data_IF_485214400554
#
_entry.id   IF_485214400554
#
_cell.length_a   1.000
_cell.length_b   1.000
_cell.length_c   1.000
_cell.angle_alpha   90.00
_cell.angle_beta   90.00
_cell.angle_gamma   90.00
#
_symmetry.space_group_name_H-M   'P 1'
#
loop_
_entity.id
_entity.type
_entity.pdbx_description
1 polymer ?
#
# COMPACT_ATOMS: atom_id res chain seq x y z
N UNK A 1 -45.47 -5.22 67.77
CA UNK A 1 -45.78 -4.34 66.21
C UNK A 1 -44.99 -3.55 65.98
N UNK A 2 -44.73 -3.68 64.61
CA UNK A 2 -43.74 -2.77 63.88
C UNK A 2 -43.89 -1.22 63.77
N UNK A 3 -42.63 -0.23 63.72
CA UNK A 3 -43.18 0.89 63.09
C UNK A 3 -41.49 0.62 61.96
N UNK A 4 -41.58 0.57 60.74
CA UNK A 4 -40.79 0.60 59.92
C UNK A 4 -40.41 1.67 59.40
N UNK A 5 -39.15 2.52 59.61
CA UNK A 5 -38.49 4.02 59.10
C UNK A 5 -38.94 3.43 57.78
N UNK A 6 -39.86 4.33 57.27
CA UNK A 6 -40.16 4.46 55.75
C UNK A 6 -38.91 5.73 55.11
N UNK A 7 -38.11 5.52 54.28
CA UNK A 7 -37.07 6.23 53.65
C UNK A 7 -37.05 6.68 52.54
N UNK A 8 -37.96 7.36 52.25
CA UNK A 8 -38.12 8.54 50.78
C UNK A 8 -37.23 9.24 50.44
N UNK A 9 -37.28 7.71 49.46
CA UNK A 9 -36.34 8.29 48.28
C UNK A 9 -36.86 9.22 47.39
N UNK A 10 -36.50 10.48 47.85
CA UNK A 10 -37.14 11.38 46.57
C UNK A 10 -36.40 11.50 45.01
N UNK A 11 -36.71 10.97 44.36
CA UNK A 11 -36.40 10.91 42.80
C UNK A 11 -36.90 12.30 42.13
N UNK A 12 -35.36 12.59 41.78
CA UNK A 12 -35.40 13.92 41.82
C UNK A 12 -35.73 13.86 39.61
N UNK A 13 -36.97 14.08 39.50
CA UNK A 13 -37.07 14.78 37.92
C UNK A 13 -36.11 15.50 37.59
N UNK A 14 -35.56 14.23 36.60
CA UNK A 14 -34.28 15.47 35.46
C UNK A 14 -35.37 16.30 34.59
N UNK A 15 -34.57 17.44 35.47
CA UNK A 15 -35.45 19.27 34.40
C UNK A 15 -34.39 19.45 33.35
N UNK A 16 -34.40 19.76 32.41
CA UNK A 16 -33.76 20.06 31.09
C UNK A 16 -33.48 21.44 31.57
N UNK A 17 -32.26 21.84 31.61
CA UNK A 17 -31.58 23.07 31.65
C UNK A 17 -31.48 23.89 30.20
N UNK A 18 -32.70 24.97 30.22
CA UNK A 18 -32.90 25.46 29.25
C UNK A 18 -31.54 26.29 28.09
N UNK A 19 -30.62 26.45 28.97
CA UNK A 19 -29.37 27.23 28.65
C UNK A 19 -28.63 26.32 28.20
N UNK A 20 -28.76 25.05 28.24
CA UNK A 20 -27.55 24.01 27.57
C UNK A 20 -28.57 23.32 26.46
N UNK A 21 -29.59 23.84 26.42
CA UNK A 21 -30.37 23.36 25.23
C UNK A 21 -30.51 24.42 24.28
N UNK A 22 -29.96 25.54 24.25
CA UNK A 22 -29.82 26.43 23.33
C UNK A 22 -28.61 26.55 22.70
N UNK A 23 -27.40 26.15 23.94
CA UNK A 23 -26.06 25.99 23.30
C UNK A 23 -25.92 24.86 22.38
N UNK A 24 -26.73 23.91 22.65
CA UNK A 24 -27.13 22.75 21.73
C UNK A 24 -27.42 23.22 20.71
N UNK A 25 -28.51 24.01 20.23
CA UNK A 25 -29.10 24.13 19.30
C UNK A 25 -28.40 25.12 18.37
N UNK A 26 -27.44 25.82 18.91
CA UNK A 26 -26.39 26.68 17.93
C UNK A 26 -25.55 25.66 17.53
N UNK A 27 -25.07 24.97 18.43
CA UNK A 27 -23.78 23.62 17.65
C UNK A 27 -24.06 23.45 16.70
N UNK A 28 -25.65 22.51 16.89
CA UNK A 28 -26.23 22.16 15.83
C UNK A 28 -26.51 22.46 14.69
N UNK A 29 -26.62 23.74 14.73
CA UNK A 29 -26.81 25.01 13.37
C UNK A 29 -25.30 25.34 12.63
N UNK A 30 -24.08 25.20 13.47
CA UNK A 30 -22.62 25.31 13.37
C UNK A 30 -22.17 24.12 12.49
N UNK A 31 -21.91 24.52 10.88
CA UNK A 31 -21.08 23.80 10.06
C UNK A 31 -19.60 23.38 10.80
N UNK A 32 -19.39 22.31 10.65
CA UNK A 32 -18.24 21.31 10.80
C UNK A 32 -16.71 22.34 10.11
N UNK A 33 -15.45 22.93 11.13
CA UNK A 33 -14.42 23.32 11.05
C UNK A 33 -13.04 22.97 10.65
N UNK A 34 -13.41 21.45 11.12
CA UNK A 34 -12.24 21.00 10.72
C UNK A 34 -12.09 20.24 9.40
N UNK A 35 -13.26 19.59 9.12
CA UNK A 35 -13.08 18.57 7.76
C UNK A 35 -14.01 19.82 7.18
N UNK A 36 -12.74 19.63 5.27
CA UNK A 36 -13.45 19.84 4.16
C UNK A 36 -15.04 19.63 3.50
N UNK A 37 -15.36 20.70 3.20
CA UNK A 37 -17.01 20.13 2.54
C UNK A 37 -16.57 19.04 1.72
N UNK A 38 -15.99 18.88 1.44
CA UNK A 38 -16.04 17.55 0.25
C UNK A 38 -15.11 16.50 1.15
N UNK A 39 -14.98 16.51 2.14
CA UNK A 39 -14.36 15.21 2.87
C UNK A 39 -15.46 14.04 2.98
N UNK A 40 -15.04 12.93 2.23
CA UNK A 40 -15.85 11.74 2.37
C UNK A 40 -16.66 11.66 0.58
N UNK A 41 -16.20 12.53 -0.15
CA UNK A 41 -16.54 12.74 -1.72
C UNK A 41 -15.54 12.02 -2.65
N UNK A 42 -15.91 11.53 -3.78
CA UNK A 42 -14.91 11.59 -4.62
C UNK A 42 -14.12 12.28 -5.19
N UNK A 43 -14.13 13.73 -4.79
CA UNK A 43 -13.48 14.87 -5.03
C UNK A 43 -12.01 14.99 -3.80
N UNK A 44 -12.17 14.34 -2.89
CA UNK A 44 -11.31 13.90 -1.92
C UNK A 44 -10.50 13.26 -1.83
N UNK A 45 -8.97 13.42 -2.02
CA UNK A 45 -8.45 12.33 -2.47
C UNK A 45 -6.93 12.43 -1.78
N UNK A 46 -6.57 13.20 -0.89
CA UNK A 46 -5.32 13.77 -0.24
C UNK A 46 -6.33 14.16 1.35
N UNK A 47 -5.31 13.35 2.35
CA UNK A 47 -6.49 12.76 3.37
C UNK A 47 -5.16 13.00 4.32
N UNK A 48 -6.06 13.92 5.73
CA UNK A 48 -4.75 13.44 7.05
C UNK A 48 -4.48 12.45 6.96
N UNK A 49 -3.99 11.50 7.44
CA UNK A 49 -3.82 9.65 7.83
C UNK A 49 -4.29 10.00 9.53
N UNK A 50 -5.19 8.97 9.59
CA UNK A 50 -6.06 8.59 10.74
C UNK A 50 -4.91 8.14 11.76
N UNK A 51 -5.17 9.02 13.41
CA UNK A 51 -4.05 9.20 14.45
C UNK A 51 -3.68 7.60 14.63
N UNK A 52 -4.82 7.02 14.36
CA UNK A 52 -4.22 5.02 14.78
C UNK A 52 -2.66 4.82 14.29
N UNK A 53 -2.80 5.11 12.38
CA UNK A 53 -1.87 4.44 12.03
C UNK A 53 -0.68 5.45 11.86
N UNK A 54 -0.89 6.72 12.32
CA UNK A 54 0.16 7.36 13.08
C UNK A 54 0.93 6.74 14.60
N UNK A 55 -0.03 6.65 15.56
CA UNK A 55 0.54 5.96 16.58
C UNK A 55 1.65 4.66 16.32
N UNK A 56 1.12 3.74 15.27
CA UNK A 56 1.65 2.97 14.85
C UNK A 56 2.79 2.74 14.50
N UNK A 57 3.27 3.69 13.53
CA UNK A 57 4.60 4.62 12.80
C UNK A 57 4.18 5.37 12.16
N UNK A 58 4.94 6.52 13.38
CA UNK A 58 4.78 8.10 12.93
C UNK A 58 5.77 8.66 11.96
N UNK A 59 6.81 8.20 12.15
CA UNK A 59 8.13 8.19 11.45
C UNK A 59 7.43 8.22 9.83
N UNK A 60 6.83 7.15 9.16
CA UNK A 60 6.59 6.78 8.25
C UNK A 60 5.46 7.82 7.26
N UNK A 61 5.12 8.98 8.25
CA UNK A 61 3.71 9.69 7.59
C UNK A 61 4.51 11.29 7.38
N UNK A 62 5.51 11.69 7.83
CA UNK A 62 6.23 12.99 8.04
C UNK A 62 7.45 12.81 7.42
N UNK A 63 7.26 14.11 6.11
CA UNK A 63 7.97 14.46 5.08
C UNK A 63 9.56 14.63 5.93
N UNK A 64 10.60 14.52 5.33
CA UNK A 64 12.32 15.30 5.98
C UNK A 64 12.43 16.25 4.95
N UNK A 65 12.12 15.93 3.97
CA UNK A 65 13.01 17.35 3.42
C UNK A 65 12.22 18.27 2.54
N UNK A 66 11.34 17.89 2.31
CA UNK A 66 10.08 18.63 0.88
C UNK A 66 8.82 18.78 1.72
N UNK A 67 8.33 19.13 1.82
CA UNK A 67 7.18 19.86 1.79
C UNK A 67 6.45 19.84 0.33
N UNK A 68 4.88 19.62 0.32
CA UNK A 68 4.20 19.57 -0.53
C UNK A 68 2.38 19.40 -0.57
N UNK A 69 2.34 20.73 -0.96
CA UNK A 69 0.87 21.18 -0.52
C UNK A 69 0.81 21.66 0.64
N UNK A 70 -0.25 22.21 1.82
CA UNK A 70 -0.80 22.36 2.70
C UNK A 70 -0.36 22.09 4.00
N UNK A 71 -0.29 20.65 4.27
CA UNK A 71 -0.56 20.06 5.73
C UNK A 71 0.52 20.23 6.31
N UNK A 72 2.42 20.12 5.62
CA UNK A 72 3.40 20.14 6.20
C UNK A 72 4.12 21.65 6.13
N UNK A 73 3.12 22.42 5.01
CA UNK A 73 3.72 23.68 4.87
C UNK A 73 3.86 24.69 6.08
N UNK A 74 5.52 25.19 5.75
CA UNK A 74 6.23 26.15 6.83
C UNK A 74 6.42 25.59 8.13
N UNK A 75 7.08 24.36 8.10
CA UNK A 75 7.67 22.94 8.99
C UNK A 75 9.08 23.99 9.20
N UNK A 76 9.91 24.04 9.73
CA UNK A 76 11.32 24.55 10.15
C UNK A 76 12.12 23.49 9.48
N UNK A 77 12.15 22.51 9.37
CA UNK A 77 13.33 21.41 9.13
C UNK A 77 12.98 21.06 7.69
N UNK A 78 11.98 21.54 6.94
CA UNK A 78 11.72 21.75 5.52
C UNK A 78 12.26 22.85 4.80
N UNK A 79 12.38 23.43 5.35
CA UNK A 79 13.06 25.11 4.93
C UNK A 79 13.95 25.05 4.06
N UNK A 80 14.66 24.09 3.92
CA UNK A 80 15.74 23.66 2.98
C UNK A 80 16.10 24.17 1.45
N UNK A 81 14.54 22.62 1.21
CA UNK A 81 14.23 22.60 -0.12
C UNK A 81 13.06 23.73 -0.50
N UNK A 82 12.04 24.42 0.58
CA UNK A 82 11.58 25.21 0.37
C UNK A 82 12.24 26.56 -0.43
N UNK A 83 13.33 27.17 0.14
CA UNK A 83 14.34 27.98 -0.97
C UNK A 83 14.26 27.50 -2.33
N UNK A 84 15.13 26.36 -2.50
CA UNK A 84 15.29 25.53 -3.96
C UNK A 84 14.37 25.48 -4.83
N UNK A 85 13.32 25.70 -4.09
CA UNK A 85 11.45 25.25 -4.85
C UNK A 85 12.45 26.64 -5.59
N UNK A 86 12.10 27.94 -4.95
CA UNK A 86 12.19 29.18 -5.58
C UNK A 86 13.42 28.93 -7.16
N UNK A 87 14.57 28.99 -6.73
CA UNK A 87 15.51 28.41 -7.83
C UNK A 87 14.85 27.88 -9.06
N UNK A 88 14.22 26.49 -8.43
CA UNK A 88 13.90 25.84 -9.88
C UNK A 88 12.26 26.95 -10.52
N UNK A 89 11.49 27.23 -9.71
CA UNK A 89 10.52 28.27 -10.51
C UNK A 89 11.47 29.41 -11.29
N UNK A 90 11.76 30.01 -10.83
CA UNK A 90 13.07 30.59 -11.75
C UNK A 90 13.54 30.63 -12.59
N UNK A 91 14.07 29.00 -12.90
CA UNK A 91 14.75 28.50 -13.36
C UNK A 91 14.13 28.60 -14.74
N UNK A 92 12.35 27.89 -14.59
CA UNK A 92 11.65 27.14 -15.24
C UNK A 92 10.78 28.56 -16.12
N UNK A 93 10.19 29.70 -15.31
CA UNK A 93 9.77 30.82 -16.08
C UNK A 93 10.56 31.39 -17.15
N UNK A 94 12.40 31.08 -16.24
CA UNK A 94 13.23 32.11 -17.24
C UNK A 94 13.04 31.53 -18.45
N UNK A 95 13.07 29.61 -18.79
CA UNK A 95 12.67 29.50 -20.00
C UNK A 95 11.39 29.83 -20.71
N UNK A 96 10.40 29.72 -19.96
CA UNK A 96 9.04 29.88 -20.51
C UNK A 96 9.16 31.40 -21.02
N UNK A 97 9.61 31.88 -20.66
CA UNK A 97 9.90 33.68 -20.66
C UNK A 97 10.33 33.99 -22.10
N UNK A 98 10.98 33.02 -22.47
CA UNK A 98 11.69 33.61 -24.08
C UNK A 98 10.45 32.97 -25.03
N UNK A 99 8.82 32.65 -24.47
CA UNK A 99 8.03 32.34 -25.32
C UNK A 99 6.78 32.94 -24.85
N UNK A 100 7.23 34.21 -24.57
CA UNK A 100 5.72 34.94 -23.68
C UNK A 100 4.74 34.44 -22.62
N UNK A 101 5.37 33.56 -21.81
CA UNK A 101 4.92 33.12 -20.76
C UNK A 101 5.42 33.65 -19.06
N UNK A 102 4.96 34.65 -18.43
CA UNK A 102 5.37 34.43 -17.00
C UNK A 102 4.90 34.21 -16.17
N UNK A 103 5.11 34.80 -14.86
CA UNK A 103 4.69 34.23 -13.50
C UNK A 103 3.58 34.17 -12.98
N UNK A 104 2.56 35.75 -13.90
CA UNK A 104 1.06 35.83 -14.15
C UNK A 104 0.53 35.17 -14.60
N UNK A 105 1.34 34.39 -15.79
CA UNK A 105 0.11 33.30 -16.84
C UNK A 105 -0.17 31.47 -16.20
N UNK A 106 1.20 31.33 -15.13
CA UNK A 106 0.92 30.26 -14.62
C UNK A 106 -0.36 30.11 -13.02
N UNK A 107 0.06 31.38 -12.73
CA UNK A 107 -1.03 31.83 -11.45
C UNK A 107 -2.87 31.98 -11.93
N UNK A 108 -2.63 32.50 -13.23
CA UNK A 108 -4.32 32.66 -14.28
C UNK A 108 -3.93 31.25 -14.53
N UNK A 109 -3.72 30.60 -15.03
CA UNK A 109 -4.14 29.13 -15.29
C UNK A 109 -4.79 28.31 -14.76
N UNK A 110 -3.91 28.14 -12.97
CA UNK A 110 -4.98 27.17 -11.63
C UNK A 110 -5.80 27.94 -11.38
N UNK A 111 -6.12 29.64 -11.47
CA UNK A 111 -7.10 30.14 -10.86
C UNK A 111 -8.58 29.82 -11.22
N UNK A 112 -8.60 29.33 -12.09
CA UNK A 112 -10.20 28.62 -12.27
C UNK A 112 -10.45 26.98 -11.78
N UNK A 113 -8.85 26.63 -11.08
CA UNK A 113 -8.87 25.06 -10.23
C UNK A 113 -8.96 25.01 -9.23
N UNK A 114 -9.19 26.38 -8.31
CA UNK A 114 -8.18 26.78 -6.84
C UNK A 114 -9.36 25.87 -6.44
N UNK A 115 -10.85 26.02 -6.54
CA UNK A 115 -11.57 25.27 -5.49
C UNK A 115 -11.66 23.73 -6.01
N UNK A 116 -11.76 23.45 -7.14
CA UNK A 116 -11.25 21.71 -7.04
C UNK A 116 -10.18 21.60 -6.82
N UNK A 117 -9.09 22.33 -6.53
CA UNK A 117 -8.15 21.89 -5.49
C UNK A 117 -7.96 21.75 -4.42
N UNK A 118 -8.95 22.93 -3.64
CA UNK A 118 -9.35 22.66 -2.09
C UNK A 118 -10.04 21.35 -1.90
N UNK A 119 -11.29 21.24 -2.96
CA UNK A 119 -11.72 19.88 -2.89
C UNK A 119 -10.97 18.41 -2.71
N UNK A 120 -9.83 18.60 -3.10
CA UNK A 120 -9.08 17.55 -3.11
C UNK A 120 -8.84 17.13 -1.76
N UNK A 121 -8.65 18.23 -0.78
CA UNK A 121 -8.17 17.95 0.59
C UNK A 121 -9.21 17.20 1.61
N UNK A 122 -8.97 16.69 2.20
CA UNK A 122 -9.67 16.10 3.29
C UNK A 122 -10.09 17.44 4.69
N UNK A 123 -9.01 17.96 5.06
CA UNK A 123 -9.43 18.98 6.19
C UNK A 123 -9.64 20.67 5.38
N UNK A 124 -9.74 21.48 5.98
CA UNK A 124 -10.10 22.82 5.80
C UNK A 124 -8.67 23.93 5.65
N UNK A 125 -8.65 24.04 3.97
CA UNK A 125 -7.33 24.41 3.99
C UNK A 125 -6.91 26.27 4.46
N UNK A 126 -6.46 26.44 5.26
CA UNK A 126 -6.88 28.01 6.27
C UNK A 126 -5.59 29.38 5.48
N UNK A 127 -5.00 28.80 3.86
CA UNK A 127 -4.41 29.73 3.11
C UNK A 127 -5.47 30.62 2.35
N UNK A 128 -5.18 31.89 2.41
CA UNK A 128 -6.62 32.59 1.01
C UNK A 128 -5.81 32.23 -0.25
N UNK A 129 -6.97 32.20 -0.93
CA UNK A 129 -6.99 32.18 -2.13
C UNK A 129 -5.33 32.63 -2.83
N UNK A 130 -4.54 33.86 -2.79
CA UNK A 130 -3.76 34.06 -3.29
C UNK A 130 -2.25 33.38 -3.08
N UNK A 131 -2.20 32.95 -1.77
CA UNK A 131 -1.16 32.20 -0.94
C UNK A 131 -1.11 30.55 -1.36
N UNK A 132 -2.61 30.16 -1.18
CA UNK A 132 -2.89 28.92 -1.77
C UNK A 132 -2.14 28.67 -3.66
N UNK A 133 -2.50 29.54 -4.51
CA UNK A 133 -2.52 29.56 -5.36
C UNK A 133 -0.70 29.53 -5.69
N UNK A 134 -0.29 30.34 -5.09
CA UNK A 134 1.02 30.72 -4.96
C UNK A 134 1.87 29.57 -4.57
N UNK A 135 1.54 29.08 -3.72
CA UNK A 135 1.72 27.25 -3.05
C UNK A 135 1.62 26.29 -4.45
N UNK A 136 0.62 26.51 -4.79
CA UNK A 136 0.51 25.41 -6.02
C UNK A 136 0.89 25.07 -7.40
N UNK A 137 1.33 26.51 -7.51
CA UNK A 137 2.45 27.36 -8.68
C UNK A 137 3.94 26.51 -8.58
N UNK A 138 4.40 26.92 -6.92
CA UNK A 138 5.79 26.90 -6.70
C UNK A 138 5.78 25.54 -6.74
N UNK A 139 5.08 24.71 -5.64
CA UNK A 139 5.23 23.01 -5.25
C UNK A 139 5.07 22.39 -7.04
N UNK A 140 3.96 22.59 -7.30
CA UNK A 140 4.25 21.90 -8.87
C UNK A 140 4.64 22.33 -9.48
N UNK A 141 5.46 23.69 -10.17
CA UNK A 141 6.56 23.70 -11.25
C UNK A 141 7.80 22.92 -10.94
N UNK A 142 8.31 23.33 -9.01
CA UNK A 142 9.83 22.39 -8.62
C UNK A 142 9.21 20.93 -8.91
N UNK A 143 8.69 20.51 -8.49
CA UNK A 143 7.82 18.95 -8.94
C UNK A 143 7.91 18.24 -10.47
N UNK A 144 7.69 19.30 -11.07
CA UNK A 144 7.55 19.38 -12.86
C UNK A 144 8.98 19.35 -13.25
N UNK A 145 9.79 20.58 -12.84
CA UNK A 145 11.20 20.71 -13.60
C UNK A 145 11.81 19.42 -12.69
N UNK A 146 12.21 19.31 -11.53
CA UNK A 146 12.87 18.24 -11.41
C UNK A 146 12.39 17.13 -11.62
N UNK A 147 11.64 16.45 -12.06
CA UNK A 147 11.20 15.93 -12.80
C UNK A 147 11.70 15.61 -14.38
N UNK A 148 11.72 16.72 -15.10
CA UNK A 148 12.49 17.05 -16.26
C UNK A 148 13.86 16.65 -16.39
N UNK A 149 14.48 17.47 -15.15
CA UNK A 149 15.67 17.37 -14.86
C UNK A 149 16.26 15.78 -15.45
N UNK A 150 15.21 15.36 -13.92
CA UNK A 150 15.93 13.87 -13.52
C UNK A 150 15.59 12.75 -15.47
N UNK A 151 14.54 12.96 -15.72
CA UNK A 151 14.21 12.58 -16.60
C UNK A 151 15.23 12.94 -18.40
N UNK A 152 16.22 13.97 -17.88
CA UNK A 152 17.46 14.14 -18.95
C UNK A 152 16.36 15.19 -20.11
N UNK A 153 15.24 15.84 -20.07
CA UNK A 153 15.22 16.82 -20.77
C UNK A 153 15.74 18.13 -21.04
N UNK A 154 16.05 18.14 -19.15
CA UNK A 154 16.86 19.61 -18.91
C UNK A 154 18.21 19.04 -18.41
N UNK A 155 19.57 19.93 -18.75
CA UNK A 155 20.54 19.85 -17.90
C UNK A 155 20.02 20.53 -16.72
N UNK A 156 20.77 19.86 -15.43
CA UNK A 156 20.84 20.57 -14.17
C UNK A 156 21.91 21.43 -14.38
N UNK A 157 22.24 22.62 -13.29
CA UNK A 157 22.89 23.84 -13.40
C UNK A 157 24.23 22.78 -12.93
N UNK A 158 25.52 23.42 -13.43
CA UNK A 158 26.90 23.05 -12.63
C UNK A 158 26.72 23.32 -11.26
N UNK A 159 27.05 21.93 -10.40
CA UNK A 159 26.72 23.06 -8.92
C UNK A 159 25.58 22.52 -8.67
N UNK A 160 24.56 21.84 -9.39
CA UNK A 160 23.33 21.89 -8.30
C UNK A 160 23.09 21.05 -7.18
N UNK A 161 22.76 22.00 -5.84
CA UNK A 161 22.87 21.33 -4.41
C UNK A 161 22.14 19.80 -4.47
N UNK A 162 20.99 19.95 -4.99
CA UNK A 162 19.66 18.72 -5.35
C UNK A 162 20.40 17.54 -6.29
N UNK A 163 21.68 18.00 -6.99
CA UNK A 163 22.40 16.30 -7.47
C UNK A 163 23.47 16.28 -6.85
N UNK A 164 24.06 17.38 -6.98
CA UNK A 164 25.52 17.08 -6.13
C UNK A 164 25.44 16.12 -4.66
N UNK A 165 24.60 16.45 -3.63
CA UNK A 165 24.18 15.93 -2.62
C UNK A 165 22.90 14.54 -2.74
N UNK A 166 23.75 13.67 -3.00
CA UNK A 166 23.16 12.14 -3.20
C UNK A 166 22.09 11.54 -2.64
N UNK A 167 22.37 11.97 -1.52
CA UNK A 167 20.84 11.66 0.05
C UNK A 167 19.82 12.33 -0.48
N UNK A 168 19.94 13.42 -0.84
CA UNK A 168 18.50 14.41 -1.34
C UNK A 168 17.53 13.37 -2.11
N UNK A 169 18.21 12.81 -2.89
CA UNK A 169 17.71 11.74 -4.20
C UNK A 169 16.40 10.83 -3.80
N UNK A 170 16.93 9.90 -2.23
CA UNK A 170 16.42 8.88 -1.85
C UNK A 170 15.05 9.81 -0.76
N UNK A 171 15.48 10.85 -0.13
CA UNK A 171 14.03 11.19 0.71
C UNK A 171 13.01 12.04 -0.09
N UNK A 172 13.64 12.42 -1.81
CA UNK A 172 12.75 12.80 -2.64
C UNK A 172 11.78 11.64 -3.18
N UNK A 173 12.24 10.49 -3.52
CA UNK A 173 11.63 9.04 -3.64
C UNK A 173 10.58 9.16 -2.48
N UNK A 174 10.72 9.15 -1.44
CA UNK A 174 9.41 8.91 -0.15
C UNK A 174 8.94 9.94 -0.39
N UNK A 175 9.48 11.46 0.03
CA UNK A 175 8.16 12.21 0.17
C UNK A 175 7.17 12.74 -0.19
N UNK A 176 7.71 12.76 -1.80
CA UNK A 176 6.78 12.65 -3.01
C UNK A 176 5.79 11.59 -3.24
N UNK A 177 5.59 10.88 -1.82
CA UNK A 177 4.66 9.71 -1.92
C UNK A 177 4.09 9.43 -0.96
N UNK A 178 3.95 10.42 0.36
CA UNK A 178 3.31 10.77 1.32
C UNK A 178 1.95 11.11 0.98
N UNK A 179 1.20 10.35 1.90
CA UNK A 179 -0.64 10.96 1.28
C UNK A 179 -0.57 12.51 1.72
N UNK A 180 0.18 12.48 3.05
CA UNK A 180 -0.53 14.30 3.23
C UNK A 180 0.49 15.10 2.52
N UNK A 181 1.21 14.66 1.71
CA UNK A 181 2.24 15.45 1.10
C UNK A 181 2.01 15.23 -0.30
N UNK A 182 1.12 15.75 -0.92
CA UNK A 182 0.55 15.92 -2.14
C UNK A 182 0.12 16.95 -2.71
N UNK A 183 -0.01 17.23 -3.93
CA UNK A 183 -1.00 18.03 -5.19
C UNK A 183 -2.02 17.28 -5.78
N UNK A 184 -3.08 17.61 -5.99
CA UNK A 184 -3.55 17.13 -7.23
C UNK A 184 -2.86 16.75 -8.52
N UNK A 185 -3.22 15.67 -9.25
CA UNK A 185 -2.35 15.45 -10.05
C UNK A 185 -2.58 16.29 -11.55
N UNK A 186 -4.18 16.59 -11.40
CA UNK A 186 -5.11 17.33 -12.55
C UNK A 186 -4.01 19.05 -12.43
N UNK A 187 -3.35 19.32 -10.78
CA UNK A 187 -2.82 20.41 -11.12
C UNK A 187 -1.22 20.30 -11.66
N UNK A 188 -0.84 19.48 -11.75
CA UNK A 188 0.26 19.04 -11.93
C UNK A 188 0.38 18.99 -13.40
N UNK A 189 -0.82 18.26 -14.32
CA UNK A 189 -0.97 17.89 -15.51
C UNK A 189 -0.87 19.76 -15.66
N UNK A 190 -2.07 20.48 -15.60
CA UNK A 190 -2.19 21.52 -16.30
C UNK A 190 -0.50 22.32 -16.26
N UNK A 191 -0.16 22.07 -15.10
CA UNK A 191 1.69 22.90 -15.34
C UNK A 191 1.95 22.42 -16.17
N UNK A 192 2.22 21.26 -15.97
CA UNK A 192 3.08 20.13 -17.23
C UNK A 192 3.07 20.57 -18.40
N UNK A 193 1.61 20.49 -19.29
CA UNK A 193 1.44 21.09 -20.21
C UNK A 193 1.40 22.51 -20.81
N UNK A 194 0.87 23.73 -19.60
CA UNK A 194 1.77 25.22 -19.85
C UNK A 194 2.86 25.65 -20.21
N UNK A 195 3.58 24.58 -19.77
CA UNK A 195 5.35 24.55 -19.56
C UNK A 195 5.60 23.76 -20.54
N UNK A 196 5.21 23.58 -21.71
CA UNK A 196 5.83 22.72 -22.82
C UNK A 196 6.57 23.26 -23.36
N UNK A 197 7.42 23.01 -24.14
CA UNK A 197 8.30 24.00 -25.44
C UNK A 197 8.31 23.41 -26.60
N UNK A 198 8.22 24.40 -27.20
CA UNK A 198 8.61 23.74 -28.73
C UNK A 198 9.39 22.68 -29.21
N UNK A 199 8.96 21.50 -29.90
CA UNK A 199 9.39 20.15 -29.74
C UNK A 199 9.35 18.97 -28.94
N UNK A 200 9.00 19.92 -27.67
CA UNK A 200 8.70 18.53 -26.78
C UNK A 200 7.67 18.09 -26.98
N UNK A 201 6.51 18.06 -28.07
CA UNK A 201 5.51 17.71 -28.27
C UNK A 201 5.50 16.20 -28.59
N UNK A 202 6.89 15.28 -29.30
CA UNK A 202 6.78 14.00 -28.81
C UNK A 202 7.45 13.41 -27.72
N UNK A 203 7.59 14.28 -26.71
CA UNK A 203 8.33 13.85 -25.23
C UNK A 203 7.24 13.23 -24.64
N UNK A 204 8.35 12.77 -23.57
CA UNK A 204 7.63 11.77 -22.25
C UNK A 204 6.36 12.54 -21.79
N UNK A 205 5.13 11.98 -21.57
CA UNK A 205 4.17 12.56 -20.78
C UNK A 205 4.49 12.34 -19.64
N UNK A 206 3.72 13.37 -18.75
CA UNK A 206 3.96 13.47 -17.12
C UNK A 206 3.85 12.20 -16.10
N UNK A 207 3.36 11.40 -16.66
CA UNK A 207 2.89 10.22 -15.94
C UNK A 207 4.02 9.20 -16.53
N UNK A 208 4.34 9.43 -17.67
CA UNK A 208 6.08 8.64 -17.72
C UNK A 208 7.10 9.06 -17.06
N UNK A 209 7.02 10.69 -16.76
CA UNK A 209 8.49 11.08 -16.30
C UNK A 209 8.01 10.68 -14.45
N UNK A 210 7.22 10.88 -14.01
CA UNK A 210 6.99 10.32 -12.76
C UNK A 210 7.23 8.48 -12.99
N UNK A 211 6.87 7.44 -13.64
CA UNK A 211 7.30 6.42 -13.63
C UNK A 211 8.15 6.20 -13.38
N UNK A 212 8.88 6.85 -14.16
CA UNK A 212 10.49 6.65 -15.01
C UNK A 212 11.49 7.55 -13.30
N UNK A 213 11.43 8.42 -12.45
CA UNK A 213 11.31 8.98 -11.53
C UNK A 213 11.54 7.79 -10.62
N UNK A 214 10.13 6.91 -10.10
CA UNK A 214 10.48 5.70 -9.22
C UNK A 214 10.82 4.77 -9.45
N UNK A 215 11.34 4.67 -10.65
CA UNK A 215 11.88 3.19 -11.77
C UNK A 215 12.96 3.22 -10.70
N UNK A 216 13.98 4.31 -10.29
CA UNK A 216 15.16 4.34 -9.60
C UNK A 216 15.18 3.44 -8.46
N UNK A 217 14.34 3.49 -7.84
CA UNK A 217 14.08 2.16 -6.82
C UNK A 217 13.14 0.92 -6.98
N UNK A 218 12.07 0.87 -8.05
CA UNK A 218 11.60 0.04 -8.22
C UNK A 218 12.41 -1.13 -9.37
N UNK A 219 12.98 -0.56 -10.28
CA UNK A 219 13.45 -1.08 -11.16
C UNK A 219 12.72 -2.27 -12.28
N UNK A 220 11.51 -1.76 -12.48
CA UNK A 220 10.66 -2.44 -13.45
C UNK A 220 11.46 -2.62 -14.77
N UNK A 221 11.18 -3.12 -15.92
CA UNK A 221 10.63 -3.50 -17.15
C UNK A 221 10.23 -2.25 -17.76
N UNK A 222 11.06 -2.23 -18.82
CA UNK A 222 10.69 -0.92 -19.69
C UNK A 222 9.49 -1.29 -20.03
N UNK A 223 9.40 -2.36 -20.24
CA UNK A 223 7.81 -2.44 -21.29
C UNK A 223 6.88 -2.70 -20.40
N UNK A 224 7.07 -2.65 -19.16
CA UNK A 224 5.70 -2.39 -18.50
C UNK A 224 5.63 -0.80 -17.94
N UNK A 225 6.50 -0.51 -17.95
CA UNK A 225 6.31 1.09 -17.70
C UNK A 225 5.43 1.84 -18.91
N UNK A 226 5.80 1.17 -20.20
CA UNK A 226 5.20 2.10 -21.08
C UNK A 226 3.34 1.77 -21.37
N UNK A 227 3.16 0.58 -20.67
CA UNK A 227 1.76 0.23 -20.33
C UNK A 227 1.31 0.80 -19.78
N UNK A 228 1.38 1.83 -18.68
CA UNK A 228 1.52 2.82 -17.80
C UNK A 228 1.70 4.22 -18.44
N UNK A 229 2.26 4.83 -19.49
CA UNK A 229 2.37 6.05 -19.77
C UNK A 229 1.82 6.97 -19.44
N UNK A 230 0.42 6.77 -19.73
CA UNK A 230 -0.74 7.23 -20.18
C UNK A 230 -1.32 6.96 -18.79
N UNK A 231 -1.48 6.94 -17.89
CA UNK A 231 -2.15 6.38 -16.36
C UNK A 231 -2.64 8.10 -16.01
N UNK A 232 -3.67 8.46 -15.04
CA UNK A 232 -4.75 9.49 -14.64
C UNK A 232 -4.64 9.18 -13.24
N UNK A 233 -3.75 9.48 -12.25
CA UNK A 233 -3.62 9.28 -10.96
C UNK A 233 -4.35 10.40 -10.74
N UNK A 234 -5.42 10.36 -9.44
CA UNK A 234 -5.63 11.66 -8.38
C UNK A 234 -4.36 12.39 -7.67
N UNK A 235 -3.21 12.29 -7.48
CA UNK A 235 -1.80 12.35 -6.77
C UNK A 235 -0.60 11.73 -7.19
N UNK A 236 0.36 12.05 -6.74
CA UNK A 236 1.65 10.90 -7.29
C UNK A 236 1.67 9.64 -6.84
N UNK A 237 1.28 9.74 -5.48
CA UNK A 237 1.34 8.34 -4.57
C UNK A 237 -0.05 7.47 -5.22
N UNK A 238 -1.39 7.66 -5.80
CA UNK A 238 -2.17 7.14 -6.52
C UNK A 238 -2.01 6.69 -7.82
N UNK A 239 -1.40 7.79 -8.67
CA UNK A 239 -0.58 7.62 -9.78
C UNK A 239 0.38 6.14 -9.75
N UNK A 240 0.86 6.20 -9.18
CA UNK A 240 2.53 5.25 -8.79
C UNK A 240 1.61 3.77 -8.15
N UNK A 241 0.41 3.99 -7.37
CA UNK A 241 -0.40 2.59 -6.87
C UNK A 241 -1.02 2.01 -8.36
N UNK A 242 -1.96 2.57 -9.17
CA UNK A 242 -2.72 2.67 -10.20
C UNK A 242 -1.09 2.32 -11.07
N UNK A 243 -0.12 2.22 -11.48
CA UNK A 243 0.26 1.48 -12.17
C UNK A 243 1.00 -0.50 -11.64
N UNK A 244 0.46 -0.59 -10.33
CA UNK A 244 0.78 -1.80 -10.16
C UNK A 244 -0.49 -2.76 -9.98
N UNK A 245 -2.36 -2.03 -10.09
CA UNK A 245 -3.14 -2.43 -10.41
C UNK A 245 -3.09 -3.71 -11.63
N UNK A 246 -3.15 -4.57 -11.55
CA UNK A 246 -3.15 -5.73 -12.96
C UNK A 246 -4.82 -5.23 -13.59
N UNK A 247 -4.78 -5.22 -14.97
CA UNK A 247 -5.70 -5.04 -15.64
C UNK A 247 -6.84 -5.86 -16.07
N UNK A 248 -7.81 -5.92 -15.14
CA UNK A 248 -9.11 -6.75 -14.59
C UNK A 248 -8.64 -7.91 -14.38
N UNK A 249 -8.40 -8.73 -13.01
CA UNK A 249 -9.88 -9.81 -12.58
C UNK A 249 -10.52 -9.75 -12.73
N UNK A 250 -11.85 -10.35 -13.65
CA UNK A 250 -12.86 -10.43 -13.07
C UNK A 250 -13.64 -10.59 -12.19
N UNK A 251 -14.29 -9.80 -10.63
CA UNK A 251 -14.76 -10.13 -9.62
C UNK A 251 -15.44 -11.87 -9.75
N UNK A 252 -14.90 -12.96 -9.96
CA UNK A 252 -15.77 -13.70 -9.54
C UNK A 252 -17.18 -13.66 -8.83
N UNK A 253 -18.42 -13.51 -9.18
CA UNK A 253 -19.45 -13.62 -8.51
C UNK A 253 -19.90 -15.31 -7.94
N UNK A 254 -19.33 -15.42 -6.76
CA UNK A 254 -19.67 -16.31 -5.88
C UNK A 254 -20.85 -16.34 -5.16
N UNK A 255 -21.02 -17.46 -4.87
CA UNK A 255 -22.49 -18.03 -3.98
C UNK A 255 -21.71 -17.80 -2.49
N UNK A 256 -20.89 -18.04 -2.37
CA UNK A 256 -20.23 -17.98 -0.95
C UNK A 256 -18.87 -17.30 -0.44
N UNK A 257 -19.23 -16.41 0.89
CA UNK A 257 -18.42 -15.98 1.09
C UNK A 257 -16.95 -16.27 1.30
N UNK A 258 -15.51 -16.22 1.33
CA UNK A 258 -14.71 -17.11 2.22
C UNK A 258 -14.86 -17.21 3.56
N UNK A 259 -14.75 -17.87 4.24
CA UNK A 259 -15.28 -18.11 5.62
C UNK A 259 -14.03 -18.22 6.20
N UNK A 260 -12.73 -18.17 6.01
CA UNK A 260 -11.94 -17.90 6.98
C UNK A 260 -10.78 -17.24 6.26
N UNK A 261 -9.80 -16.39 7.17
CA UNK A 261 -7.93 -16.22 6.74
C UNK A 261 -7.31 -17.32 6.63
N UNK A 262 -6.43 -17.36 5.69
CA UNK A 262 -5.44 -18.26 5.24
C UNK A 262 -4.21 -18.32 6.31
N UNK A 263 -3.82 -19.74 6.52
CA UNK A 263 -3.24 -19.53 7.51
C UNK A 263 -1.29 -19.02 6.87
N UNK A 264 -0.75 -19.26 8.30
CA UNK A 264 0.35 -18.41 8.29
C UNK A 264 1.49 -19.51 7.04
N UNK A 265 2.55 -19.26 7.02
CA UNK A 265 3.41 -19.85 5.70
C UNK A 265 4.25 -21.59 6.71
N UNK A 266 4.39 -21.05 7.87
CA UNK A 266 4.59 -21.94 8.95
C UNK A 266 3.56 -23.46 8.88
N UNK A 267 2.26 -22.97 9.07
CA UNK A 267 1.28 -24.23 9.20
C UNK A 267 1.33 -24.26 7.56
N UNK A 268 1.06 -23.60 6.49
CA UNK A 268 0.60 -23.65 5.10
C UNK A 268 1.41 -25.02 4.60
N UNK A 269 2.68 -24.94 4.68
CA UNK A 269 4.19 -25.65 5.06
C UNK A 269 3.93 -26.90 5.15
N UNK A 270 3.12 -27.25 6.38
CA UNK A 270 2.95 -28.37 7.15
C UNK A 270 1.50 -29.40 6.36
N UNK A 271 0.73 -28.33 5.71
CA UNK A 271 -0.41 -29.05 5.26
C UNK A 271 0.25 -29.61 3.69
N UNK A 272 1.48 -29.20 3.34
CA UNK A 272 1.92 -29.44 1.91
C UNK A 272 2.03 -28.06 1.19
N UNK A 273 1.30 -27.47 1.19
CA UNK A 273 1.33 -26.18 0.28
C UNK A 273 2.98 -25.55 0.51
N UNK A 274 3.12 -25.43 -1.38
CA UNK A 274 4.38 -24.67 -1.45
C UNK A 274 4.52 -23.45 -1.70
N UNK A 275 5.01 -22.77 -1.61
CA UNK A 275 5.26 -21.22 -1.96
C UNK A 275 6.19 -21.19 -2.90
N UNK A 276 6.51 -20.56 -3.80
CA UNK A 276 7.46 -20.40 -4.84
C UNK A 276 7.67 -19.03 -6.06
N UNK A 277 8.28 -18.55 -6.49
CA UNK A 277 8.61 -16.82 -6.97
C UNK A 277 7.93 -17.41 -8.40
N UNK A 278 6.74 -16.75 -8.70
CA UNK A 278 5.65 -16.26 -9.74
C UNK A 278 6.39 -15.24 -10.72
N UNK A 279 6.00 -15.26 -12.19
CA UNK A 279 6.28 -14.09 -13.26
C UNK A 279 5.33 -13.51 -13.48
N UNK A 280 5.29 -12.20 -13.18
CA UNK A 280 3.85 -11.27 -13.16
C UNK A 280 4.37 -9.91 -13.79
N UNK A 281 3.57 -9.07 -13.75
CA UNK A 281 4.12 -7.53 -14.33
C UNK A 281 3.49 -6.76 -13.28
N UNK A 282 3.14 -7.45 -12.51
CA UNK A 282 3.11 -6.47 -10.61
C UNK A 282 2.82 -7.67 -9.64
N UNK A 283 3.64 -7.34 -8.50
CA UNK A 283 3.54 -8.18 -7.12
C UNK A 283 2.38 -8.56 -6.51
N UNK A 284 1.18 -8.17 -7.33
CA UNK A 284 0.16 -7.94 -6.49
C UNK A 284 -0.68 -9.15 -7.11
N UNK A 285 -0.38 -9.68 -8.44
CA UNK A 285 -0.75 -10.99 -8.82
C UNK A 285 -0.27 -12.13 -8.36
N UNK A 286 -0.71 -12.78 -7.23
CA UNK A 286 -0.73 -13.93 -6.66
C UNK A 286 -1.66 -15.13 -7.18
N UNK A 287 -0.94 -15.79 -7.61
CA UNK A 287 -1.96 -17.48 -8.41
C UNK A 287 -1.37 -18.57 -7.55
N UNK A 288 -2.29 -19.35 -7.00
CA UNK A 288 -2.53 -20.71 -6.48
C UNK A 288 -3.00 -22.17 -7.39
N UNK A 289 -2.41 -22.58 -7.62
CA UNK A 289 -2.69 -23.36 -8.31
C UNK A 289 -2.47 -25.31 -8.00
N UNK A 290 -3.03 -26.24 -7.77
CA UNK A 290 -2.87 -27.73 -6.90
C UNK A 290 -1.64 -27.57 -6.02
N UNK A 291 -1.95 -26.97 -5.00
CA UNK A 291 -0.79 -26.88 -3.92
C UNK A 291 0.38 -25.85 -3.83
N UNK A 292 0.34 -25.05 -5.02
CA UNK A 292 1.95 -24.17 -4.99
C UNK A 292 0.60 -23.03 -5.44
N UNK A 293 1.20 -21.88 -4.31
CA UNK A 293 1.18 -20.91 -4.18
C UNK A 293 2.19 -20.02 -5.05
N UNK A 294 2.13 -19.25 -6.07
CA UNK A 294 3.38 -18.57 -6.92
C UNK A 294 2.80 -17.24 -6.63
N UNK A 295 4.13 -16.00 -5.73
CA UNK A 295 4.26 -14.88 -5.71
C UNK A 295 5.51 -14.10 -6.53
N UNK A 296 5.57 -12.98 -7.12
CA UNK A 296 6.34 -12.60 -7.71
C UNK A 296 7.30 -11.91 -6.69
N UNK A 297 8.37 -12.08 -7.12
CA UNK A 297 9.38 -11.54 -5.75
C UNK A 297 9.22 -9.74 -5.78
N UNK A 298 9.48 -9.90 -4.71
CA UNK A 298 9.46 -8.18 -3.80
C UNK A 298 10.65 -8.02 -3.36
N UNK A 299 11.47 -7.00 -3.68
CA UNK A 299 12.57 -6.19 -2.92
C UNK A 299 11.73 -5.64 -1.44
N UNK A 300 11.59 -5.68 -0.09
CA UNK A 300 11.43 -5.10 1.04
C UNK A 300 13.03 -4.13 1.35
N UNK A 301 12.73 -3.01 0.86
CA UNK A 301 13.17 -1.75 1.45
C UNK A 301 12.55 -0.50 2.40
N UNK A 302 13.40 0.92 2.46
CA UNK A 302 13.10 1.92 2.74
C UNK A 302 11.86 2.49 2.00
N UNK A 303 11.98 2.40 0.78
CA UNK A 303 10.99 2.79 -0.16
C UNK A 303 10.00 2.11 -0.38
N UNK A 304 9.89 0.63 -0.37
CA UNK A 304 8.66 -0.04 -1.08
C UNK A 304 7.66 -0.07 0.52
N UNK A 305 8.45 -0.29 1.77
CA UNK A 305 7.70 0.14 3.15
C UNK A 305 7.01 1.35 3.51
N UNK A 306 7.60 2.40 2.71
CA UNK A 306 6.86 3.29 2.86
C UNK A 306 5.69 3.65 2.24
N UNK A 307 6.10 3.31 0.85
CA UNK A 307 5.22 3.00 0.07
C UNK A 307 3.85 2.26 0.22
N UNK A 308 4.00 1.35 0.79
CA UNK A 308 2.96 0.24 1.21
C UNK A 308 2.16 1.17 2.09
N UNK A 309 2.67 1.21 3.10
CA UNK A 309 1.93 2.67 4.45
C UNK A 309 1.33 3.28 4.11
N UNK A 310 1.88 3.71 3.05
CA UNK A 310 0.90 5.32 2.20
C UNK A 310 -0.05 4.85 1.58
N UNK A 311 -0.13 3.96 0.65
CA UNK A 311 -1.03 3.07 -0.53
C UNK A 311 -2.28 2.67 0.55
N UNK A 312 -2.12 1.72 1.74
CA UNK A 312 -2.70 1.22 2.63
C UNK A 312 -3.86 2.50 3.38
N UNK A 313 -2.80 3.75 3.38
CA UNK A 313 -3.81 4.78 4.39
C UNK A 313 -4.60 5.51 3.06
N UNK A 314 -4.21 5.58 1.96
CA UNK A 314 -4.93 5.90 1.56
C UNK A 314 -5.97 5.47 0.96
N UNK A 315 -6.23 4.19 0.71
CA UNK A 315 -6.91 2.65 0.09
C UNK A 315 -7.87 2.77 1.49
N UNK A 316 -7.78 2.64 2.54
CA UNK A 316 -8.40 3.42 3.67
C UNK A 316 -9.65 4.30 3.83
N UNK A 317 -9.11 5.12 3.72
CA UNK A 317 -9.47 6.75 3.54
C UNK A 317 -10.37 7.01 2.59
N UNK A 318 -9.67 6.28 1.45
CA UNK A 318 -10.55 7.08 0.08
C UNK A 318 -11.77 6.00 -0.40
N UNK A 319 -12.85 6.18 -0.02
CA UNK A 319 -14.18 5.14 -0.41
C UNK A 319 -14.48 4.77 -1.43
N UNK A 320 -14.11 5.46 -3.04
CA UNK A 320 -14.03 5.11 -3.76
C UNK A 320 -13.19 4.12 -4.56
N UNK A 321 -11.90 4.04 -3.97
CA UNK A 321 -10.88 3.66 -4.47
C UNK A 321 -10.28 2.18 -4.25
N UNK A 322 -9.90 0.89 -4.98
CA UNK A 322 -10.42 0.08 -4.73
C UNK A 322 -8.69 -0.71 -3.80
N UNK A 323 -9.18 -1.26 -3.47
CA UNK A 323 -8.15 -1.99 -2.07
C UNK A 323 -7.38 -2.90 -2.20
N UNK A 324 -6.45 -2.63 -3.40
CA UNK A 324 -5.62 -3.76 -3.81
C UNK A 324 -4.31 -3.92 -2.95
N UNK A 325 -3.50 -3.01 -2.62
CA UNK A 325 -2.34 -3.16 -2.37
C UNK A 325 -3.02 -3.61 -0.37
N UNK A 326 -4.19 -2.56 0.37
CA UNK A 326 -4.01 -3.59 1.15
C UNK A 326 -4.35 -5.13 1.62
N UNK A 327 -5.46 -5.56 0.05
CA UNK A 327 -5.59 -6.97 0.40
C UNK A 327 -4.48 -7.74 0.16
N UNK A 328 -3.66 -7.44 -0.23
CA UNK A 328 -2.23 -8.03 -0.40
C UNK A 328 -1.42 -7.78 1.13
N UNK A 329 -1.60 -6.39 1.34
CA UNK A 329 -1.00 -6.39 2.88
C UNK A 329 -1.75 -7.37 3.65
N UNK A 330 -2.82 -7.40 3.70
CA UNK A 330 -3.51 -8.21 4.19
C UNK A 330 -3.12 -9.91 3.90
N UNK A 331 -3.07 -10.08 2.58
CA UNK A 331 -2.31 -11.98 2.52
C UNK A 331 -1.07 -11.81 3.10
N UNK A 332 -0.37 -10.55 2.91
CA UNK A 332 1.23 -10.93 3.72
C UNK A 332 1.35 -11.31 5.36
N UNK A 333 0.42 -10.19 5.55
CA UNK A 333 -0.31 -10.47 6.90
C UNK A 333 -0.36 -11.89 7.70
N UNK A 334 -1.39 -12.15 7.12
CA UNK A 334 -1.83 -14.04 6.98
C UNK A 334 -0.43 -14.53 6.83
N UNK A 335 0.14 -14.71 6.13
CA UNK A 335 1.73 -15.54 5.59
C UNK A 335 2.47 -15.22 7.04
N UNK A 336 2.65 -13.96 7.32
CA UNK A 336 3.91 -13.87 7.67
C UNK A 336 3.65 -13.55 9.60
N UNK A 337 3.96 -14.35 10.52
CA UNK A 337 3.55 -14.38 11.67
C UNK A 337 5.02 -13.98 12.65
N UNK A 338 5.98 -14.91 12.07
CA UNK A 338 7.22 -15.04 12.84
C UNK A 338 8.97 -14.96 11.65
N UNK A 339 9.52 -13.88 12.51
CA UNK A 339 10.60 -14.12 11.35
C UNK A 339 11.04 -15.04 10.88
N UNK A 340 10.64 -16.11 11.03
CA UNK A 340 11.24 -17.83 10.52
C UNK A 340 9.91 -17.76 8.95
N UNK A 341 8.94 -17.16 9.07
CA UNK A 341 8.35 -17.11 8.10
C UNK A 341 9.13 -15.94 6.72
N UNK A 342 9.41 -14.92 7.01
CA UNK A 342 10.19 -14.45 6.39
C UNK A 342 11.07 -14.85 5.92
N UNK A 343 12.80 -15.69 6.62
CA UNK A 343 13.53 -16.06 6.49
C UNK A 343 13.13 -17.00 5.31
N UNK A 344 12.02 -18.11 5.16
CA UNK A 344 11.65 -19.05 4.35
C UNK A 344 11.01 -18.62 3.45
N UNK A 345 10.77 -16.97 2.82
CA UNK A 345 10.37 -16.09 1.72
C UNK A 345 11.83 -16.35 1.45
N UNK A 346 12.57 -15.39 2.05
CA UNK A 346 13.53 -15.34 1.50
C UNK A 346 14.61 -15.78 0.71
N UNK A 347 14.78 -17.31 1.54
CA UNK A 347 15.08 -18.55 1.17
C UNK A 347 14.44 -19.31 0.05
N UNK A 348 13.29 -18.22 -0.62
CA UNK A 348 12.35 -19.07 -1.93
C UNK A 348 12.49 -17.93 -2.81
N UNK A 349 13.12 -16.79 -2.65
CA UNK A 349 13.59 -15.78 -3.88
C UNK A 349 12.33 -15.37 -3.91
N UNK A 350 10.96 -15.12 -2.96
CA UNK A 350 9.56 -14.21 -2.96
C UNK A 350 10.36 -12.75 -2.75
N UNK A 351 10.97 -13.21 -1.37
CA UNK A 351 10.95 -11.35 -0.88
C UNK A 351 12.71 -10.95 -0.97
N UNK A 352 13.09 -10.27 -1.40
CA UNK A 352 14.78 -9.79 -0.87
C UNK A 352 14.64 -8.42 -0.09
N UNK A 353 15.26 -9.11 1.13
CA UNK A 353 15.55 -8.25 2.09
C UNK A 353 16.43 -7.30 2.53
N UNK A 354 16.02 -6.07 2.34
CA UNK A 354 16.75 -4.73 2.29
C UNK A 354 16.87 -4.19 3.19
N UNK A 355 15.88 -4.13 4.34
CA UNK A 355 15.07 -3.63 5.09
C UNK A 355 15.53 -2.96 6.55
N UNK A 356 16.44 -4.40 6.84
CA UNK A 356 17.03 -5.27 7.96
C UNK A 356 16.58 -6.42 8.50
N UNK A 357 16.23 -6.65 9.50
CA UNK A 357 16.95 -8.32 10.33
C UNK A 357 14.85 -8.74 9.58
N UNK A 358 15.11 -9.96 9.87
CA UNK A 358 13.62 -10.68 8.88
C UNK A 358 12.64 -10.74 10.46
N UNK A 359 12.80 -10.33 11.17
CA UNK A 359 12.01 -9.82 12.93
C UNK A 359 11.66 -8.42 12.27
N UNK A 360 12.41 -7.49 12.17
CA UNK A 360 11.86 -6.12 11.56
C UNK A 360 10.81 -5.96 10.51
N UNK A 361 10.89 -7.27 9.73
CA UNK A 361 10.23 -7.07 8.27
C UNK A 361 9.21 -7.90 9.08
N UNK A 362 8.84 -9.02 9.83
CA UNK A 362 7.74 -9.52 9.97
C UNK A 362 6.94 -8.44 11.06
N UNK A 363 7.87 -7.19 11.62
CA UNK A 363 7.02 -6.92 12.76
C UNK A 363 6.46 -5.35 11.46
N UNK A 364 7.05 -4.96 11.15
CA UNK A 364 6.22 -4.45 9.55
C UNK A 364 5.11 -4.79 9.46
N UNK A 365 5.52 -5.99 8.70
CA UNK A 365 4.12 -6.74 8.19
C UNK A 365 3.03 -6.89 8.89
N UNK A 366 3.21 -7.12 10.13
CA UNK A 366 2.16 -7.23 11.25
C UNK A 366 1.70 -6.00 12.07
N UNK A 367 2.12 -4.77 11.45
CA UNK A 367 1.90 -3.57 11.93
C UNK A 367 1.09 -2.94 10.87
N UNK A 368 1.20 -3.38 9.29
CA UNK A 368 0.36 -3.34 8.09
C UNK A 368 -0.83 -3.48 8.66
N UNK A 369 -1.37 -4.89 8.64
CA UNK A 369 -2.19 -5.00 8.87
C UNK A 369 -3.35 -5.20 9.75
N UNK A 370 -2.98 -4.15 11.00
CA UNK A 370 -2.93 -3.81 12.42
C UNK A 370 -4.29 -2.64 11.84
N UNK A 371 -5.58 -2.83 12.51
CA UNK A 371 -6.52 -1.75 12.32
C UNK A 371 -7.17 -1.06 10.84
N UNK A 372 -6.49 -2.27 9.75
CA UNK A 372 -7.69 -2.15 8.57
C UNK A 372 -8.53 -3.06 8.37
N UNK A 373 -9.45 -1.93 7.79
CA UNK A 373 -10.63 -2.78 7.33
C UNK A 373 -10.73 -3.54 5.81
N UNK A 374 -10.66 -4.86 6.24
CA UNK A 374 -10.57 -5.53 5.11
C UNK A 374 -11.77 -7.02 4.96
N UNK A 375 -12.80 -6.28 4.00
CA UNK A 375 -13.75 -7.18 3.34
C UNK A 375 -12.87 -8.71 2.51
N UNK A 376 -12.96 -9.78 3.12
CA UNK A 376 -12.26 -11.14 2.50
C UNK A 376 -13.31 -11.41 1.35
N UNK A 377 -14.53 -10.95 1.67
CA UNK A 377 -14.88 -11.34 0.37
C UNK A 377 -15.38 -10.70 -1.03
N UNK A 378 -15.20 -9.32 -0.69
CA UNK A 378 -15.22 -8.41 -2.19
C UNK A 378 -14.09 -8.12 -1.73
N UNK A 379 -12.80 -8.92 -2.23
CA UNK A 379 -11.44 -8.33 -2.83
C UNK A 379 -10.71 -9.38 -3.69
N UNK A 380 -9.78 -8.36 -4.72
CA UNK A 380 -9.49 -9.54 -5.65
C UNK A 380 -8.82 -10.73 -5.39
N UNK A 381 -8.61 -11.32 -4.22
CA UNK A 381 -7.67 -12.29 -3.88
C UNK A 381 -9.05 -13.39 -3.50
N UNK A 382 -10.18 -13.17 -3.34
CA UNK A 382 -10.99 -13.83 -2.77
C UNK A 382 -11.09 -15.01 -3.06
N UNK A 383 -11.12 -15.82 -4.29
CA UNK A 383 -10.35 -17.02 -5.05
C UNK A 383 -9.72 -17.65 -4.60
N UNK A 384 -8.14 -16.74 -4.24
CA UNK A 384 -7.33 -17.41 -3.72
C UNK A 384 -7.50 -17.86 -2.61
N UNK A 385 -7.80 -16.90 -1.54
CA UNK A 385 -8.17 -17.73 -0.38
C UNK A 385 -9.47 -18.23 -0.08
N UNK A 386 -10.32 -18.74 -0.81
CA UNK A 386 -11.24 -19.56 -1.06
C UNK A 386 -9.99 -21.00 -0.97
N UNK A 387 -9.58 -21.27 -2.61
CA UNK A 387 -8.72 -22.42 -2.85
C UNK A 387 -7.87 -22.80 -2.33
N UNK A 388 -6.58 -22.13 -1.25
CA UNK A 388 -6.15 -22.15 -0.26
C UNK A 388 -6.85 -23.07 0.97
N UNK A 389 -7.69 -22.33 1.08
CA UNK A 389 -8.50 -23.18 2.11
C UNK A 389 -9.11 -24.62 2.17
N UNK A 390 -9.74 -24.43 1.19
CA UNK A 390 -10.47 -25.85 0.48
C UNK A 390 -9.16 -26.77 0.78
N UNK A 391 -8.05 -26.39 -0.14
CA UNK A 391 -6.79 -27.66 -0.20
C UNK A 391 -6.56 -27.62 1.18
N UNK A 392 -6.24 -26.75 2.32
CA UNK A 392 -5.76 -27.18 3.80
C UNK A 392 -7.07 -28.12 4.20
N UNK A 393 -8.39 -27.91 3.88
CA UNK A 393 -9.41 -28.81 4.62
C UNK A 393 -9.30 -30.13 4.20
N UNK A 394 -8.42 -30.60 3.17
CA UNK A 394 -8.61 -31.36 2.23
C UNK A 394 -8.00 -32.54 2.77
N UNK A 395 -7.86 -33.12 4.20
CA UNK A 395 -7.42 -34.07 4.53
C UNK A 395 -6.40 -35.19 4.34
N UNK A 396 -6.88 -35.72 3.49
CA UNK A 396 -5.62 -36.93 2.80
C UNK A 396 -4.20 -36.17 2.79
N UNK A 397 -4.31 -34.81 2.18
CA UNK A 397 -2.80 -34.77 1.63
C UNK A 397 -2.24 -34.15 2.61
N UNK A 398 -2.94 -33.36 3.47
CA UNK A 398 -2.45 -32.91 4.64
C UNK A 398 -2.04 -34.07 5.71
N UNK A 399 -2.93 -34.72 6.08
CA UNK A 399 -2.13 -36.03 6.60
C UNK A 399 -0.81 -37.06 6.36
N UNK A 400 -0.95 -36.82 5.00
CA UNK A 400 0.17 -37.50 4.21
C UNK A 400 1.32 -36.43 4.12
N UNK A 401 1.21 -35.27 3.92
CA UNK A 401 2.49 -34.24 3.86
C UNK A 401 3.01 -34.15 5.59
N UNK A 402 1.60 -33.98 6.19
CA UNK A 402 2.46 -33.58 7.97
C UNK A 402 3.08 -34.80 8.06
N UNK A 403 2.26 -36.50 7.85
CA UNK A 403 3.35 -37.67 8.28
C UNK A 403 4.66 -37.57 7.38
N UNK A 404 4.89 -36.87 6.50
CA UNK A 404 6.18 -36.54 5.76
C UNK A 404 7.54 -35.71 6.82
N UNK A 405 6.47 -34.62 7.05
CA UNK A 405 7.28 -33.71 7.55
C UNK A 405 8.28 -34.16 8.89
N UNK A 406 6.58 -35.02 9.76
CA UNK A 406 6.98 -35.54 11.10
C UNK A 406 7.96 -36.86 11.25
N UNK A 407 7.44 -37.18 10.43
CA UNK A 407 8.08 -39.18 10.75
C UNK A 407 9.27 -39.19 9.57
N UNK A 408 8.97 -38.28 8.73
CA UNK A 408 9.81 -38.95 7.53
C UNK A 408 11.39 -37.87 6.73
N UNK A 409 11.32 -36.66 7.83
CA UNK A 409 12.59 -35.99 8.36
C UNK A 409 14.04 -36.33 8.20
N UNK A 410 14.01 -37.72 9.05
CA UNK A 410 15.67 -38.02 9.27
C UNK A 410 15.13 -39.28 7.96
N UNK A 411 16.64 -39.52 7.47
CA UNK A 411 16.75 -40.87 6.56
C UNK A 411 16.66 -42.36 7.29
N UNK A 412 16.69 -41.96 8.47
CA UNK A 412 16.71 -43.25 9.04
C UNK A 412 15.26 -44.10 9.66
N UNK A 413 14.66 -42.60 9.80
CA UNK A 413 12.81 -42.75 9.89
C UNK A 413 12.29 -43.29 8.94
N UNK A 414 12.87 -43.17 7.26
CA UNK A 414 12.16 -43.69 6.61
C UNK A 414 12.91 -45.22 6.20
N UNK A 415 13.75 -45.10 6.34
CA UNK A 415 14.68 -46.95 6.54
C UNK A 415 13.97 -47.67 7.58
N UNK A 416 13.72 -47.36 8.84
CA UNK A 416 13.06 -47.89 9.64
C UNK A 416 11.44 -48.53 9.39
N UNK A 417 10.80 -47.66 9.06
CA UNK A 417 9.19 -47.53 8.25
C UNK A 417 9.21 -48.78 6.68
N UNK A 418 10.52 -48.44 6.09
CA UNK A 418 10.44 -49.64 4.90
C UNK A 418 11.10 -50.41 5.42
N UNK A 419 11.87 -51.04 6.45
CA UNK A 419 12.27 -52.06 6.94
C UNK A 419 11.15 -52.90 7.40
N UNK A 420 10.16 -52.26 8.51
CA UNK A 420 9.36 -53.20 9.08
C UNK A 420 7.66 -53.27 7.74
N UNK A 421 7.75 -52.45 6.90
CA UNK A 421 7.22 -52.97 5.94
C UNK A 421 7.45 -54.11 5.51
N UNK A 422 8.53 -54.31 4.31
CA UNK A 422 9.08 -55.19 4.17
C UNK A 422 9.13 -56.15 5.11
N UNK A 423 9.17 -56.79 6.40
CA UNK A 423 8.81 -57.63 7.31
C UNK A 423 7.69 -57.74 7.35
N UNK A 424 6.63 -57.05 7.33
CA UNK A 424 4.91 -56.99 7.36
C UNK A 424 4.88 -58.21 5.81
N UNK A 425 5.06 -57.60 5.23
CA UNK A 425 5.12 -58.50 3.57
C UNK A 425 5.59 -60.13 3.62
N UNK A 426 6.53 -59.70 4.29
CA UNK A 426 7.31 -61.68 4.39
C UNK A 426 6.37 -62.29 5.47
N UNK A 427 6.16 -61.42 6.50
CA UNK A 427 5.39 -61.95 7.36
C UNK A 427 4.00 -62.64 6.70
N UNK A 428 2.98 -62.31 5.99
CA UNK A 428 1.75 -62.49 5.42
C UNK A 428 2.36 -63.26 4.64
N UNK A 429 3.19 -63.28 3.44
CA UNK A 429 3.76 -64.69 2.56
C UNK A 429 3.58 -65.83 3.07
N UNK A 430 4.56 -65.20 3.94
CA UNK A 430 5.01 -66.88 5.02
C UNK A 430 3.67 -67.39 5.80
N UNK A 431 2.99 -66.51 6.21
CA UNK A 431 1.56 -67.05 6.90
C UNK A 431 0.38 -67.51 5.83
N UNK A 432 0.44 -67.04 4.42
CA UNK A 432 -0.01 -67.70 3.24
C UNK A 432 0.08 -69.16 2.87
N UNK A 433 1.78 -69.10 2.85
CA UNK A 433 2.55 -70.24 2.42
C UNK A 433 2.72 -71.19 3.84
N UNK A 434 1.93 -70.77 4.81
CA UNK A 434 2.05 -72.05 5.86
C UNK A 434 0.73 -72.57 5.68
N UNK A 435 -0.47 -71.37 5.59
CA UNK A 435 -1.70 -71.71 5.15
C UNK A 435 -2.30 -72.68 4.35
N UNK A 436 -2.00 -72.67 3.11
CA UNK A 436 -2.34 -72.57 1.85
C UNK A 436 -2.47 -74.31 2.02
N UNK A 437 -1.18 -75.19 2.28
CA UNK A 437 -1.33 -76.52 2.07
C UNK A 437 -2.26 -76.72 3.14
N UNK A 438 -2.84 -76.23 4.37
CA UNK A 438 -3.82 -76.77 4.94
C UNK A 438 -5.57 -76.74 4.14
N UNK A 439 -5.48 -75.51 3.20
CA UNK A 439 -6.64 -75.34 2.20
C UNK A 439 -7.15 -76.40 0.99
N UNK A 440 -5.38 -76.61 0.50
CA UNK A 440 -5.00 -77.43 -0.47
C UNK A 440 -4.16 -78.57 -0.64
N UNK A 441 -4.63 -79.50 0.47
CA UNK A 441 -4.00 -80.80 0.77
C UNK A 441 -3.33 -81.16 -0.42
N UNK A 442 -2.48 -82.10 -0.84
CA UNK A 442 -1.79 -82.74 -2.07
C UNK A 442 -2.76 -84.34 -2.20
#
# INVERSE_FOLDING_TARGET
MMEESNNDVVVRVWEVNKERLARMQQKISEEPRLLSKSAGRSSCCIFRVPRRLVEINDRSYQPHIISVGPYHRGEPHLKMIEEHKWLYLGSLIARTQSHGLGLQDYLRALQPLEMKARESYSEVIHLGTHDFLEMLVLDGCFIIEYFRKIGKMHPFQPDDPLVSMSWVFSFFLRDLLLLENQLPFFVLQRLFDLTKMPGEESGPSLASLVMGFFNNSLQRPDEILQKHCNLKGKHLLDLLRLSFIPEEQELGTHDHPPTHMIQCVSKLRKAGIKLKPGKADSFLTVKFRNGVMEMPPVTIDDFLTCFFQNCVAFELCHKDCTKHITTYATLLDCLINTSKDVEYLCDRNIFENYFGTDAEVARFINNLGKDVTFDADNCYLSELFNDVNQYYRNGWHVQLAGMKYTYFDSPWSFISAFAAFVLLLLTIAQTFYTIYPYFHPR
#
